data_IF_077510365642
#
_entry.id   IF_077510365642
#
_cell.length_a   1.000
_cell.length_b   1.000
_cell.length_c   1.000
_cell.angle_alpha   90.00
_cell.angle_beta   90.00
_cell.angle_gamma   90.00
#
_symmetry.space_group_name_H-M   'P 1'
#
loop_
_entity.id
_entity.type
_entity.pdbx_description
1 polymer ?
#
# COMPACT_ATOMS: atom_id res chain seq x y z
N UNK A 1 -25.07 31.84 -10.49
CA UNK A 1 -24.81 30.76 -9.43
C UNK A 1 -23.66 30.86 -9.47
N UNK A 2 -22.95 29.55 -7.87
CA UNK A 2 -22.13 29.47 -7.93
C UNK A 2 -21.67 27.88 -7.59
N UNK A 3 -20.82 27.44 -7.86
CA UNK A 3 -20.75 25.76 -7.51
C UNK A 3 -19.49 25.78 -6.85
N UNK A 4 -19.48 25.37 -5.79
CA UNK A 4 -18.13 24.58 -4.83
C UNK A 4 -17.59 23.17 -5.30
N UNK A 5 -16.27 22.83 -6.00
CA UNK A 5 -16.01 21.49 -6.27
C UNK A 5 -15.25 20.94 -5.70
N UNK A 6 -14.62 20.47 -5.00
CA UNK A 6 -13.77 19.52 -4.27
C UNK A 6 -12.73 18.72 -5.43
N UNK A 7 -11.70 19.05 -4.96
CA UNK A 7 -10.25 18.19 -5.84
C UNK A 7 -9.82 17.28 -5.59
N UNK A 8 -8.72 16.99 -5.37
CA UNK A 8 -8.02 16.09 -4.87
C UNK A 8 -7.10 16.66 -3.33
N UNK A 9 -6.50 18.10 -3.33
CA UNK A 9 -6.27 18.65 -2.48
C UNK A 9 -7.20 19.10 -1.69
N UNK A 10 -8.04 19.16 -0.69
CA UNK A 10 -8.85 19.45 0.24
C UNK A 10 -8.61 21.14 0.24
N UNK A 11 -7.65 21.76 0.02
CA UNK A 11 -6.39 23.25 0.10
C UNK A 11 -6.75 24.13 -1.45
N UNK A 12 -7.56 23.01 -2.40
CA UNK A 12 -7.23 23.40 -3.57
C UNK A 12 -8.55 23.68 -3.97
N UNK A 13 -9.49 23.39 -3.33
CA UNK A 13 -11.13 23.37 -3.93
C UNK A 13 -11.03 24.93 -4.33
N UNK A 14 -11.88 24.53 -6.17
CA UNK A 14 -12.69 25.41 -6.71
C UNK A 14 -13.66 25.90 -6.54
N UNK A 15 -13.91 27.01 -7.17
CA UNK A 15 -15.21 27.54 -6.79
C UNK A 15 -15.68 28.22 -8.71
N UNK A 16 -16.92 27.75 -9.20
CA UNK A 16 -17.17 28.36 -10.19
C UNK A 16 -18.66 29.01 -10.35
N UNK A 17 -18.16 30.45 -10.83
CA UNK A 17 -19.54 31.33 -10.49
C UNK A 17 -19.30 31.71 -11.75
N UNK A 18 -20.90 31.97 -11.99
CA UNK A 18 -21.61 32.23 -13.12
C UNK A 18 -23.13 32.23 -13.75
N UNK A 19 -23.17 33.03 -14.52
CA UNK A 19 -24.88 33.26 -14.59
C UNK A 19 -25.23 32.65 -15.57
N UNK A 20 -26.19 32.01 -15.64
CA UNK A 20 -27.47 30.70 -16.63
C UNK A 20 -28.37 31.26 -17.51
N UNK A 21 -28.55 31.53 -18.43
CA UNK A 21 -29.91 31.93 -19.29
C UNK A 21 -30.85 31.06 -18.86
N UNK A 22 -32.16 30.77 -18.93
CA UNK A 22 -33.19 29.78 -18.90
C UNK A 22 -33.10 29.26 -20.15
N UNK A 23 -33.21 27.41 -19.63
CA UNK A 23 -32.91 26.91 -21.15
C UNK A 23 -31.72 26.74 -21.48
N UNK A 24 -30.63 27.41 -21.22
CA UNK A 24 -29.14 27.24 -20.80
C UNK A 24 -28.34 26.06 -20.80
N UNK A 25 -27.25 25.80 -20.95
CA UNK A 25 -26.67 25.22 -20.54
C UNK A 25 -24.64 25.83 -20.58
N UNK A 26 -23.76 25.49 -19.36
CA UNK A 26 -23.00 25.69 -19.42
C UNK A 26 -21.80 24.98 -19.37
N UNK A 27 -20.39 24.30 -19.76
CA UNK A 27 -19.42 23.61 -19.28
C UNK A 27 -18.30 24.24 -19.24
N UNK A 28 -17.71 23.82 -18.28
CA UNK A 28 -16.44 24.02 -17.86
C UNK A 28 -15.52 23.32 -17.68
N UNK A 29 -14.25 23.26 -18.05
CA UNK A 29 -13.11 22.14 -17.96
C UNK A 29 -12.24 22.74 -16.89
N UNK A 30 -11.88 21.75 -15.93
CA UNK A 30 -10.84 22.61 -14.76
C UNK A 30 -10.01 21.62 -14.75
N UNK A 31 -8.74 22.06 -15.26
CA UNK A 31 -7.75 21.35 -14.68
C UNK A 31 -7.14 21.08 -13.29
N UNK A 32 -6.89 18.93 -12.95
CA UNK A 32 -6.67 18.42 -11.76
C UNK A 32 -5.56 18.51 -11.36
N UNK A 33 -4.71 19.02 -10.57
CA UNK A 33 -3.62 18.85 -10.18
C UNK A 33 -3.18 17.55 -9.22
N UNK A 34 -2.68 16.82 -9.86
CA UNK A 34 -2.20 15.17 -9.13
C UNK A 34 -0.83 15.54 -8.44
N UNK A 35 -1.22 15.54 -7.35
CA UNK A 35 0.67 15.50 -6.90
C UNK A 35 1.17 14.14 -6.04
N UNK A 36 -0.15 13.40 -5.58
CA UNK A 36 0.31 12.21 -5.02
C UNK A 36 -0.99 11.04 -5.48
N UNK A 37 -0.47 9.87 -5.15
CA UNK A 37 -1.09 8.84 -5.81
C UNK A 37 -2.26 8.44 -4.61
N UNK A 38 -3.22 7.66 -4.74
CA UNK A 38 -4.62 7.30 -3.86
C UNK A 38 -5.62 7.61 -4.37
N UNK A 39 -6.70 7.26 -3.27
CA UNK A 39 -8.11 7.67 -3.73
C UNK A 39 -8.71 8.32 -3.69
N UNK A 40 -9.55 9.33 -4.68
CA UNK A 40 -10.02 10.95 -4.01
C UNK A 40 -10.92 10.51 -4.67
N UNK A 41 -12.73 11.15 -3.59
CA UNK A 41 -13.36 11.94 -4.44
C UNK A 41 -13.42 13.68 -4.71
N UNK A 42 -13.72 13.63 -5.77
CA UNK A 42 -13.78 14.46 -7.30
C UNK A 42 -15.27 15.09 -7.38
N UNK A 43 -15.72 16.53 -7.42
CA UNK A 43 -16.88 16.28 -7.77
C UNK A 43 -17.66 17.99 -7.08
N UNK A 44 -18.63 18.31 -7.69
CA UNK A 44 -19.53 19.29 -7.03
C UNK A 44 -20.11 19.27 -5.41
N UNK A 45 -19.63 19.87 -4.58
CA UNK A 45 -19.78 19.74 -3.11
C UNK A 45 -20.99 20.76 -2.54
N UNK A 46 -21.28 21.59 -3.49
CA UNK A 46 -21.80 23.01 -2.99
C UNK A 46 -22.59 23.14 -3.73
N UNK A 47 -23.75 23.82 -4.69
CA UNK A 47 -24.45 24.76 -5.49
C UNK A 47 -25.27 25.64 -4.29
N UNK A 48 -25.26 27.04 -5.00
CA UNK A 48 -25.73 28.22 -4.43
C UNK A 48 -26.39 28.75 -5.55
N UNK A 49 -27.99 28.89 -5.17
CA UNK A 49 -28.28 29.94 -6.44
C UNK A 49 -28.64 30.88 -5.80
N UNK A 50 -28.83 32.33 -7.22
CA UNK A 50 -28.54 33.55 -6.12
C UNK A 50 -30.20 33.93 -7.03
N UNK A 51 -30.65 35.45 -6.88
CA UNK A 51 -31.54 35.97 -7.23
C UNK A 51 -30.91 37.15 -7.95
N UNK A 52 -31.48 37.97 -8.76
CA UNK A 52 -30.84 38.52 -9.44
C UNK A 52 -30.25 39.75 -9.07
N UNK A 53 -30.09 40.22 -7.67
CA UNK A 53 -30.03 41.12 -6.91
C UNK A 53 -28.59 40.48 -5.98
N UNK A 54 -28.22 39.63 -6.10
CA UNK A 54 -27.10 38.23 -4.89
C UNK A 54 -27.73 38.48 -3.83
N UNK A 55 -29.01 39.08 -3.30
CA UNK A 55 -28.91 39.19 -2.26
C UNK A 55 -29.60 37.67 -0.93
N UNK A 56 -30.36 36.87 -1.66
CA UNK A 56 -30.49 35.60 -1.22
C UNK A 56 -29.96 34.46 -1.79
N UNK A 57 -29.28 33.72 -1.17
CA UNK A 57 -28.62 32.66 -2.09
C UNK A 57 -29.26 31.38 -1.24
N UNK A 58 -30.31 30.53 -2.33
CA UNK A 58 -30.21 29.17 -2.17
C UNK A 58 -29.61 28.00 -2.19
N UNK A 59 -28.71 27.50 -0.92
CA UNK A 59 -27.80 26.45 -1.06
C UNK A 59 -27.97 25.00 -1.07
N UNK A 60 -27.75 23.99 -1.89
CA UNK A 60 -27.75 22.60 -1.95
C UNK A 60 -26.50 22.13 -2.03
N UNK A 61 -26.63 21.72 -0.57
CA UNK A 61 -25.55 20.27 -0.59
C UNK A 61 -25.64 19.05 -1.44
N UNK A 62 -24.83 18.90 -2.41
CA UNK A 62 -25.12 17.94 -3.53
C UNK A 62 -24.72 16.58 -2.93
N UNK A 63 -23.82 16.22 -1.52
CA UNK A 63 -23.62 15.27 -1.06
C UNK A 63 -24.42 14.69 -0.36
N UNK A 64 -25.85 15.16 0.02
CA UNK A 64 -26.96 14.94 0.68
C UNK A 64 -28.00 14.48 -0.79
N UNK A 65 -27.67 14.55 -1.96
CA UNK A 65 -29.16 14.66 -3.04
C UNK A 65 -28.87 13.10 -3.58
N UNK A 66 -29.65 12.34 -3.47
CA UNK A 66 -30.01 10.56 -3.34
C UNK A 66 -29.53 10.42 -5.29
N UNK A 67 -29.38 11.57 -6.35
CA UNK A 67 -29.38 11.36 -7.11
C UNK A 67 -27.64 12.07 -7.69
N UNK A 68 -27.02 12.29 -6.95
CA UNK A 68 -25.81 12.89 -6.66
C UNK A 68 -24.91 12.21 -6.03
N UNK A 69 -23.48 11.54 -6.67
CA UNK A 69 -22.02 11.26 -6.27
C UNK A 69 -21.13 11.80 -6.99
N UNK A 70 -19.94 12.07 -5.70
CA UNK A 70 -18.63 12.66 -5.99
C UNK A 70 -18.14 11.76 -6.72
N UNK A 71 -17.25 11.42 -7.73
CA UNK A 71 -16.82 10.58 -8.60
C UNK A 71 -15.44 10.01 -7.95
N UNK A 72 -15.08 9.10 -8.03
CA UNK A 72 -14.10 8.38 -7.29
C UNK A 72 -12.20 8.49 -8.66
N UNK A 73 -11.62 9.20 -8.11
CA UNK A 73 -10.18 8.83 -8.90
C UNK A 73 -9.28 8.22 -8.63
N UNK A 74 -8.80 7.71 -8.56
CA UNK A 74 -7.86 6.54 -8.20
C UNK A 74 -6.49 6.26 -9.05
N UNK A 75 -5.43 7.03 -8.55
CA UNK A 75 -4.48 7.46 -9.08
C UNK A 75 -3.14 6.33 -8.81
N UNK A 76 -2.78 5.62 -9.41
CA UNK A 76 -2.04 4.67 -9.24
C UNK A 76 -0.41 5.14 -8.95
N UNK A 77 0.36 4.92 -8.20
CA UNK A 77 1.73 4.90 -7.84
C UNK A 77 2.68 4.71 -9.40
N UNK A 78 2.91 5.13 -9.47
CA UNK A 78 4.30 4.86 -10.51
C UNK A 78 4.94 3.57 -10.28
N UNK A 79 5.62 2.97 -10.74
CA UNK A 79 6.73 1.56 -10.51
C UNK A 79 7.80 1.84 -11.72
N UNK A 80 9.04 2.81 -11.02
CA UNK A 80 10.35 2.82 -11.59
C UNK A 80 11.06 1.50 -11.86
N UNK A 81 11.86 1.64 -12.96
CA UNK A 81 12.77 0.55 -13.10
C UNK A 81 14.15 0.12 -12.14
N UNK A 82 14.25 -0.52 -11.62
CA UNK A 82 15.10 -0.53 -10.68
C UNK A 82 16.27 -1.39 -10.72
N UNK A 83 17.55 -1.58 -11.39
CA UNK A 83 18.24 -2.35 -11.70
C UNK A 83 18.80 -3.64 -10.81
N UNK A 84 19.11 -2.80 -9.46
CA UNK A 84 19.69 -3.53 -8.53
C UNK A 84 19.42 -2.56 -6.86
N UNK A 85 19.20 -3.15 -6.16
CA UNK A 85 18.96 -2.51 -4.70
C UNK A 85 20.08 -2.85 -4.22
N UNK A 86 21.33 -2.12 -3.16
CA UNK A 86 22.43 -2.48 -2.81
C UNK A 86 22.39 -2.79 -1.84
N UNK A 87 22.88 -3.99 -0.89
CA UNK A 87 22.33 -4.78 0.34
C UNK A 87 21.44 -5.77 0.12
N UNK A 88 20.91 -6.13 -1.18
CA UNK A 88 20.53 -7.46 -1.54
C UNK A 88 21.33 -8.36 -1.50
N UNK A 89 21.11 -9.56 -1.15
CA UNK A 89 21.82 -10.93 -0.99
C UNK A 89 21.53 -11.67 -2.31
N UNK A 90 22.29 -11.15 -3.19
CA UNK A 90 22.31 -11.73 -4.17
C UNK A 90 23.01 -13.32 -3.95
N UNK A 91 22.76 -13.98 -3.04
CA UNK A 91 22.94 -15.55 -3.41
C UNK A 91 22.39 -16.30 -3.91
N UNK A 92 22.80 -16.29 -5.51
CA UNK A 92 22.68 -17.62 -6.42
C UNK A 92 23.19 -18.63 -5.73
N UNK A 93 23.82 -18.60 -4.62
CA UNK A 93 24.47 -20.18 -4.63
C UNK A 93 23.68 -20.42 -2.86
N UNK A 94 23.20 -19.47 -2.13
CA UNK A 94 22.55 -20.05 -1.16
C UNK A 94 20.91 -20.46 -1.46
N UNK A 95 20.83 -19.94 -2.18
CA UNK A 95 18.91 -20.07 -3.21
C UNK A 95 19.36 -21.34 -3.54
N UNK A 96 20.40 -21.77 -4.30
CA UNK A 96 20.49 -22.76 -4.88
C UNK A 96 20.71 -24.39 -4.16
N UNK A 97 21.22 -23.76 -3.31
CA UNK A 97 21.19 -25.02 -1.52
C UNK A 97 19.82 -25.30 -0.83
N UNK A 98 19.16 -24.04 -1.18
CA UNK A 98 17.76 -24.23 -0.69
C UNK A 98 17.11 -24.48 -1.18
N UNK A 99 16.93 -24.53 -2.97
CA UNK A 99 16.28 -25.54 -3.76
C UNK A 99 16.77 -26.91 -3.53
N UNK A 100 18.11 -27.49 -2.98
CA UNK A 100 18.28 -28.58 -2.93
C UNK A 100 17.84 -29.18 -1.74
N UNK A 101 17.83 -28.42 -0.57
CA UNK A 101 17.00 -28.94 0.56
C UNK A 101 15.33 -28.94 0.29
N UNK A 102 14.92 -28.14 -0.46
CA UNK A 102 13.52 -28.18 -0.34
C UNK A 102 13.10 -29.26 -1.46
N UNK A 103 13.49 -29.79 -2.39
CA UNK A 103 13.74 -30.65 -3.04
C UNK A 103 13.88 -32.07 -2.45
N UNK A 104 14.82 -32.25 -1.76
CA UNK A 104 14.99 -32.95 -0.55
C UNK A 104 13.94 -33.49 0.66
N UNK A 105 13.18 -32.33 1.00
CA UNK A 105 11.85 -32.17 1.50
C UNK A 105 10.81 -31.73 0.73
N UNK A 106 10.52 -32.88 0.23
CA UNK A 106 8.87 -32.92 -0.58
C UNK A 106 7.84 -31.98 0.05
N UNK A 107 6.90 -31.38 -0.53
CA UNK A 107 6.14 -30.62 -0.30
C UNK A 107 5.32 -30.54 0.99
N UNK A 108 5.87 -30.07 1.75
CA UNK A 108 5.32 -29.84 3.20
C UNK A 108 3.76 -29.55 3.24
N UNK A 109 3.08 -29.80 3.35
CA UNK A 109 1.61 -29.24 3.07
C UNK A 109 0.79 -29.80 4.94
N UNK A 110 1.08 -28.58 5.59
CA UNK A 110 0.48 -28.67 7.09
C UNK A 110 0.31 -27.27 7.38
N UNK A 111 -0.96 -26.84 7.71
CA UNK A 111 -1.80 -26.27 8.21
C UNK A 111 -3.17 -25.85 7.97
N UNK A 112 -4.64 -26.22 8.64
CA UNK A 112 -5.11 -26.15 8.64
C UNK A 112 -6.22 -25.81 9.99
N UNK A 113 -6.80 -24.49 9.22
CA UNK A 113 -7.38 -23.60 10.31
C UNK A 113 -9.15 -23.74 10.36
N UNK A 114 -9.55 -23.75 11.40
CA UNK A 114 -10.82 -23.42 11.88
C UNK A 114 -11.42 -22.06 10.82
N UNK A 115 -12.84 -22.23 10.50
CA UNK A 115 -13.39 -21.26 9.44
C UNK A 115 -13.82 -20.10 10.54
N UNK A 116 -13.48 -18.79 10.08
CA UNK A 116 -13.97 -17.70 10.29
C UNK A 116 -14.71 -17.53 9.70
N UNK A 117 -16.11 -16.15 10.24
CA UNK A 117 -16.88 -15.48 9.41
C UNK A 117 -15.83 -14.69 8.38
N UNK A 118 -16.29 -14.77 7.23
CA UNK A 118 -15.55 -13.98 5.93
C UNK A 118 -14.33 -14.95 5.10
N UNK A 119 -14.52 -16.27 5.58
CA UNK A 119 -13.64 -16.40 4.79
C UNK A 119 -14.01 -17.65 3.44
N UNK A 120 -13.04 -17.33 2.13
CA UNK A 120 -14.05 -17.58 1.28
C UNK A 120 -14.24 -18.97 1.19
N UNK A 121 -15.43 -19.83 0.96
CA UNK A 121 -16.03 -21.29 0.52
C UNK A 121 -15.05 -21.68 -0.01
N UNK A 122 -14.57 -21.10 -1.44
CA UNK A 122 -13.68 -21.85 -1.79
C UNK A 122 -12.16 -22.74 -1.64
N UNK A 123 -11.87 -22.27 -0.33
CA UNK A 123 -10.93 -22.78 0.80
C UNK A 123 -11.87 -23.63 1.40
N UNK A 124 -12.28 -23.82 1.69
CA UNK A 124 -13.14 -25.20 2.84
C UNK A 124 -13.02 -26.20 1.68
N UNK A 125 -11.81 -27.44 2.95
CA UNK A 125 -11.58 -28.37 2.95
C UNK A 125 -12.96 -29.63 3.43
N UNK A 126 -13.76 -29.79 2.22
CA UNK A 126 -15.16 -29.81 2.51
C UNK A 126 -14.79 -32.00 3.03
N UNK A 127 -13.83 -32.40 2.32
CA UNK A 127 -13.48 -33.80 3.27
C UNK A 127 -13.03 -34.21 4.52
N UNK A 128 -12.61 -33.05 4.99
CA UNK A 128 -12.25 -33.24 6.67
C UNK A 128 -13.19 -32.42 7.25
N UNK A 129 -13.84 -30.96 7.06
CA UNK A 129 -14.76 -30.48 7.44
C UNK A 129 -15.92 -31.82 7.51
N UNK A 130 -16.35 -32.40 6.44
CA UNK A 130 -17.54 -33.66 6.76
C UNK A 130 -16.63 -34.54 7.83
N UNK A 131 -15.56 -35.19 8.20
CA UNK A 131 -14.73 -35.99 9.14
C UNK A 131 -15.33 -35.11 10.88
N UNK A 132 -15.09 -34.20 10.41
CA UNK A 132 -15.01 -33.36 12.42
C UNK A 132 -16.20 -32.56 12.30
N UNK A 133 -17.39 -32.60 11.22
CA UNK A 133 -18.22 -31.73 11.74
C UNK A 133 -18.47 -30.67 12.18
N UNK A 134 -17.05 -30.09 11.66
CA UNK A 134 -16.32 -28.39 11.68
C UNK A 134 -16.03 -27.48 10.78
N UNK A 135 -16.11 -26.44 10.01
CA UNK A 135 -15.30 -26.20 8.84
C UNK A 135 -14.13 -25.83 8.64
N UNK A 136 -13.29 -26.38 7.83
CA UNK A 136 -11.84 -26.17 8.40
C UNK A 136 -11.17 -25.97 6.52
N UNK A 137 -10.78 -24.73 6.59
CA UNK A 137 -10.13 -23.73 5.66
C UNK A 137 -8.57 -24.54 5.14
N UNK A 138 -8.44 -24.78 4.30
CA UNK A 138 -6.92 -25.04 3.91
C UNK A 138 -6.31 -23.84 3.74
N UNK A 139 -5.31 -23.82 4.97
CA UNK A 139 -4.12 -22.64 4.90
C UNK A 139 -3.45 -23.74 3.71
N UNK A 140 -2.94 -22.71 2.39
CA UNK A 140 -1.88 -23.27 1.86
C UNK A 140 -0.57 -22.69 1.65
N UNK A 141 -0.08 -23.27 2.28
CA UNK A 141 1.32 -23.21 1.94
C UNK A 141 1.91 -23.04 0.96
N UNK A 142 2.15 -22.03 0.25
CA UNK A 142 2.90 -21.55 -1.06
C UNK A 142 3.57 -22.67 -1.35
N UNK A 143 3.93 -23.34 -2.62
CA UNK A 143 5.21 -23.61 -2.99
C UNK A 143 5.98 -22.79 -2.79
N UNK A 144 7.46 -23.11 -2.57
CA UNK A 144 8.91 -22.04 -1.86
C UNK A 144 9.13 -21.69 -3.40
N UNK A 145 8.33 -20.32 -4.07
CA UNK A 145 9.02 -20.07 -4.85
C UNK A 145 9.40 -19.10 -4.27
N UNK A 146 10.70 -18.18 -4.72
CA UNK A 146 11.67 -17.35 -4.34
C UNK A 146 10.49 -15.79 -4.17
N UNK A 147 10.14 -15.99 -3.20
CA UNK A 147 9.28 -14.55 -3.05
C UNK A 147 9.93 -13.22 -2.09
N UNK A 148 9.35 -12.24 -2.56
CA UNK A 148 9.38 -10.95 -2.25
C UNK A 148 8.55 -10.78 -1.25
N UNK A 149 8.74 -10.26 0.40
CA UNK A 149 7.27 -9.87 1.10
C UNK A 149 7.85 -8.27 1.11
N UNK A 150 6.65 -7.13 0.96
CA UNK A 150 6.53 -5.70 1.06
C UNK A 150 5.56 -5.70 2.10
N UNK A 151 6.26 -5.61 3.37
CA UNK A 151 5.26 -5.13 4.60
C UNK A 151 5.66 -3.51 4.43
N UNK A 152 4.10 -2.53 4.49
CA UNK A 152 3.54 -1.29 4.48
C UNK A 152 3.07 -1.20 5.91
N UNK A 153 3.86 -0.38 6.62
CA UNK A 153 3.59 0.34 7.70
C UNK A 153 2.58 1.18 7.27
N UNK A 154 1.30 1.10 8.15
CA UNK A 154 -0.04 1.84 7.95
C UNK A 154 -0.30 2.98 9.08
N UNK A 155 0.55 3.41 9.82
CA UNK A 155 0.71 3.88 11.05
C UNK A 155 1.10 5.33 10.46
N UNK A 156 -0.57 6.12 10.58
CA UNK A 156 -0.43 7.78 10.14
C UNK A 156 1.14 8.45 10.50
N UNK A 157 1.48 9.12 9.72
CA UNK A 157 3.02 9.82 10.12
C UNK A 157 2.55 10.95 10.84
N UNK A 158 3.19 11.74 11.06
CA UNK A 158 3.42 13.26 11.25
C UNK A 158 3.98 14.28 10.10
N UNK A 159 2.96 15.27 10.50
CA UNK A 159 2.88 16.19 10.01
C UNK A 159 1.71 17.03 9.14
N UNK A 160 1.86 17.97 8.39
CA UNK A 160 0.62 18.67 7.37
C UNK A 160 -0.35 17.39 6.55
N UNK A 161 -1.47 18.22 6.29
CA UNK A 161 -2.41 17.15 5.09
C UNK A 161 -1.24 16.63 3.89
N UNK A 162 -0.40 17.52 3.15
CA UNK A 162 0.48 17.57 2.22
C UNK A 162 1.54 16.62 2.49
N UNK A 163 2.23 17.04 3.74
CA UNK A 163 3.62 15.73 4.23
C UNK A 163 3.46 14.70 4.18
N UNK A 164 1.83 14.55 4.56
CA UNK A 164 1.37 13.08 4.81
C UNK A 164 1.11 11.86 3.88
N UNK A 165 0.35 13.12 2.67
CA UNK A 165 0.12 12.42 1.58
C UNK A 165 1.44 12.14 0.75
N UNK A 166 2.68 13.06 0.57
CA UNK A 166 3.28 12.55 -0.26
C UNK A 166 4.38 11.47 0.32
N UNK A 167 4.49 11.70 1.73
CA UNK A 167 5.13 10.37 2.32
C UNK A 167 4.46 9.33 1.86
N UNK A 168 2.79 9.26 1.98
CA UNK A 168 2.27 7.86 1.43
C UNK A 168 3.04 7.66 0.17
N UNK A 169 2.75 8.80 -0.82
CA UNK A 169 3.19 8.65 -2.49
C UNK A 169 4.54 8.01 -2.61
N UNK A 170 5.50 8.94 -1.62
CA UNK A 170 7.19 8.32 -1.43
C UNK A 170 6.61 6.60 -1.75
N UNK A 171 6.14 6.09 -0.58
CA UNK A 171 6.15 4.40 0.25
C UNK A 171 5.24 4.11 -1.11
N UNK A 172 4.28 4.28 -1.73
CA UNK A 172 3.54 3.28 -2.65
C UNK A 172 4.74 3.33 -3.83
N UNK A 173 5.06 4.50 -4.20
CA UNK A 173 6.27 4.60 -5.46
C UNK A 173 6.85 3.43 -5.25
N UNK A 174 7.93 4.00 -3.83
CA UNK A 174 9.05 2.94 -3.66
C UNK A 174 8.37 1.32 -3.61
N UNK A 175 7.65 0.76 -3.27
CA UNK A 175 6.70 -0.67 -3.01
C UNK A 175 6.51 -1.13 -3.96
N UNK A 176 5.66 -0.16 -4.94
CA UNK A 176 5.47 -0.56 -6.55
C UNK A 176 6.80 -0.80 -7.45
N UNK A 177 7.93 -0.24 -7.15
CA UNK A 177 8.90 0.02 -7.21
C UNK A 177 9.93 -1.67 -6.91
N UNK A 178 9.86 -1.86 -6.07
CA UNK A 178 10.11 -2.98 -5.17
C UNK A 178 9.72 -4.07 -6.09
N UNK A 179 8.17 -4.15 -6.10
CA UNK A 179 7.33 -5.00 -6.76
C UNK A 179 7.49 -5.32 -8.23
N UNK A 180 7.88 -4.28 -8.31
CA UNK A 180 7.96 -4.32 -10.28
C UNK A 180 9.70 -5.28 -10.69
N UNK A 181 10.28 -4.55 -9.83
CA UNK A 181 11.62 -5.18 -9.97
C UNK A 181 11.59 -7.30 -9.62
N UNK A 182 11.01 -7.35 -8.32
CA UNK A 182 10.94 -8.34 -8.05
C UNK A 182 10.22 -9.35 -9.40
N UNK A 183 9.09 -8.95 -9.54
CA UNK A 183 8.14 -9.78 -10.70
C UNK A 183 9.22 -9.55 -12.54
N UNK A 184 10.19 -9.07 -12.77
CA UNK A 184 10.93 -8.80 -13.91
C UNK A 184 12.13 -10.20 -13.47
N UNK A 185 12.04 -10.42 -12.18
CA UNK A 185 13.43 -11.39 -11.99
C UNK A 185 12.61 -12.74 -11.55
N UNK A 186 11.00 -12.72 -12.07
CA UNK A 186 10.50 -13.74 -11.61
C UNK A 186 10.52 -14.39 -9.97
N UNK A 187 10.16 -13.71 -9.40
CA UNK A 187 10.28 -13.59 -7.83
C UNK A 187 8.74 -13.70 -7.73
N UNK A 188 8.09 -14.18 -7.27
CA UNK A 188 6.49 -13.67 -6.47
C UNK A 188 6.67 -13.24 -5.95
N UNK A 189 5.80 -11.76 -5.12
CA UNK A 189 5.53 -10.99 -4.46
C UNK A 189 4.72 -10.58 -3.54
N UNK A 190 4.80 -10.43 -2.39
CA UNK A 190 3.57 -10.88 -1.19
C UNK A 190 3.92 -9.25 -0.74
N UNK A 191 2.36 -8.76 -0.76
CA UNK A 191 1.86 -7.44 0.02
C UNK A 191 1.26 -7.55 1.52
N UNK A 192 1.57 -7.20 2.46
CA UNK A 192 1.09 -7.18 3.15
C UNK A 192 0.68 -5.85 4.34
N UNK A 193 -0.27 -5.08 4.55
CA UNK A 193 -0.34 -4.08 5.10
C UNK A 193 0.05 -4.27 7.06
N UNK A 194 0.19 -3.37 7.84
CA UNK A 194 0.68 -3.67 8.84
C UNK A 194 -0.86 -3.27 9.82
N UNK A 195 -1.94 -2.73 9.56
CA UNK A 195 -2.96 -2.57 9.59
C UNK A 195 -3.98 -3.93 9.75
N UNK A 196 -4.49 -4.51 8.55
CA UNK A 196 -5.29 -5.60 8.09
C UNK A 196 -3.96 -6.57 6.85
N UNK A 197 -3.80 -7.41 8.00
CA UNK A 197 -2.77 -8.68 7.42
C UNK A 197 -3.51 -9.80 7.18
N UNK A 198 -4.84 -10.02 6.99
CA UNK A 198 -5.61 -10.41 6.32
C UNK A 198 -5.88 -9.91 4.98
N UNK A 199 -5.73 -9.38 4.32
CA UNK A 199 -5.76 -8.67 2.95
C UNK A 199 -4.48 -8.53 2.21
N UNK A 200 -3.49 -10.06 2.12
CA UNK A 200 -2.40 -10.15 1.81
C UNK A 200 -2.66 -10.12 0.02
N UNK A 201 -2.06 -9.55 -0.73
CA UNK A 201 -2.13 -9.34 -1.51
C UNK A 201 -1.04 -10.13 -2.24
N UNK A 202 -0.95 -11.17 -3.42
CA UNK A 202 0.05 -11.88 -3.80
C UNK A 202 0.19 -12.08 -5.30
N UNK A 203 0.88 -11.92 -5.73
CA UNK A 203 1.04 -11.59 -7.14
C UNK A 203 2.48 -12.64 -7.98
N UNK A 204 2.15 -13.25 -8.81
CA UNK A 204 3.47 -14.34 -8.99
C UNK A 204 4.02 -13.70 -10.99
N UNK A 205 3.14 -12.86 -11.50
CA UNK A 205 3.14 -12.15 -12.69
C UNK A 205 3.17 -10.96 -12.91
N UNK A 206 4.00 -10.70 -13.98
CA UNK A 206 4.07 -8.77 -14.26
C UNK A 206 2.69 -8.19 -14.82
N UNK A 207 2.04 -8.79 -15.28
CA UNK A 207 0.28 -8.41 -15.52
C UNK A 207 -0.25 -8.13 -14.54
N UNK A 208 0.34 -8.80 -13.53
CA UNK A 208 -0.39 -8.91 -12.11
C UNK A 208 0.06 -7.39 -11.38
N UNK A 209 1.27 -6.58 -11.58
CA UNK A 209 1.48 -5.82 -10.92
C UNK A 209 0.60 -4.38 -10.77
N UNK A 210 -0.56 -4.26 -11.69
CA UNK A 210 -1.55 -3.52 -11.11
C UNK A 210 -2.29 -3.74 -10.13
N UNK A 211 -2.50 -5.70 -9.97
CA UNK A 211 -3.14 -5.15 -8.63
C UNK A 211 -2.53 -5.05 -7.67
N UNK A 212 -1.03 -5.03 -7.28
CA UNK A 212 -0.47 -4.30 -6.80
C UNK A 212 -0.74 -2.84 -6.53
N UNK A 213 -0.06 -2.30 -7.05
CA UNK A 213 -0.45 -0.53 -7.52
C UNK A 213 -1.76 -0.35 -7.18
N UNK A 214 -2.91 -1.02 -7.26
CA UNK A 214 -4.61 -0.79 -6.77
C UNK A 214 -4.39 -1.05 -4.98
N UNK A 215 -4.43 -1.95 -5.00
CA UNK A 215 -4.56 -2.42 -3.31
C UNK A 215 -3.19 -1.03 -2.74
N UNK A 216 -2.33 -0.79 -3.06
CA UNK A 216 -1.50 0.43 -2.53
C UNK A 216 -1.98 1.90 -2.63
N UNK A 217 -2.64 2.35 -3.86
CA UNK A 217 -3.24 3.15 -4.19
C UNK A 217 -5.08 3.26 -3.31
N UNK A 218 -5.46 2.45 -3.07
CA UNK A 218 -7.00 2.23 -2.34
C UNK A 218 -6.32 1.78 -0.78
N UNK A 219 -5.39 1.67 -0.01
CA UNK A 219 -4.74 2.03 1.22
C UNK A 219 -5.51 3.32 1.95
N UNK A 220 -5.54 3.24 3.21
CA UNK A 220 -5.87 4.62 3.88
C UNK A 220 -4.78 4.06 5.49
N UNK A 221 -4.04 5.01 5.76
CA UNK A 221 -3.38 4.47 6.57
C UNK A 221 -4.38 4.66 8.28
N UNK A 222 -3.87 3.50 8.66
CA UNK A 222 -4.30 3.56 10.47
C UNK A 222 -4.32 4.65 11.54
N UNK A 223 -5.11 4.63 11.87
CA UNK A 223 -4.85 6.10 13.61
C UNK A 223 -3.90 4.56 14.16
N UNK A 224 -4.29 3.36 14.73
CA UNK A 224 -3.47 2.13 15.53
C UNK A 224 -2.19 2.76 15.50
N UNK A 225 -1.38 2.88 16.43
CA UNK A 225 -0.08 2.85 15.83
C UNK A 225 1.02 1.97 16.66
N UNK A 226 0.49 0.87 17.24
CA UNK A 226 0.73 -0.28 17.44
C UNK A 226 0.85 -1.32 16.57
N UNK A 227 -0.02 -1.68 15.60
CA UNK A 227 -0.40 -2.56 14.67
C UNK A 227 0.98 -2.87 13.76
N UNK A 228 1.90 -2.16 13.78
CA UNK A 228 3.05 -2.75 13.07
C UNK A 228 3.74 -3.73 13.87
N UNK A 229 4.02 -3.38 15.39
CA UNK A 229 4.74 -3.54 16.08
C UNK A 229 4.11 -5.19 16.58
N UNK A 230 2.78 -4.82 16.57
CA UNK A 230 1.87 -6.55 17.14
C UNK A 230 1.83 -7.75 15.96
N UNK A 231 1.71 -6.87 14.66
CA UNK A 231 1.41 -7.60 13.26
C UNK A 231 2.91 -8.24 12.65
N UNK A 232 3.78 -7.56 12.74
CA UNK A 232 4.96 -7.65 12.34
C UNK A 232 5.45 -8.86 12.90
N UNK A 233 5.88 -8.73 14.04
CA UNK A 233 6.01 -10.03 14.52
C UNK A 233 5.52 -11.95 14.35
N UNK A 234 4.03 -11.50 14.72
CA UNK A 234 3.25 -12.43 14.49
C UNK A 234 3.43 -13.20 12.67
N UNK A 235 3.31 -12.26 11.62
CA UNK A 235 3.29 -12.33 10.93
C UNK A 235 4.91 -12.97 10.33
N UNK A 236 5.92 -12.88 11.01
CA UNK A 236 7.20 -13.18 10.72
C UNK A 236 7.30 -14.91 11.14
N UNK A 237 6.24 -14.97 12.04
CA UNK A 237 6.56 -16.26 12.58
C UNK A 237 5.75 -17.40 10.71
N UNK A 238 5.11 -17.00 9.97
CA UNK A 238 4.29 -17.52 9.05
C UNK A 238 5.20 -17.13 7.75
N UNK A 239 6.27 -16.12 8.08
CA UNK A 239 7.02 -16.06 7.01
C UNK A 239 7.90 -16.66 7.31
N UNK A 240 8.56 -18.08 6.44
CA UNK A 240 10.41 -18.03 6.33
C UNK A 240 11.63 -17.10 6.66
N UNK A 241 12.45 -17.93 7.42
CA UNK A 241 13.28 -16.78 7.90
C UNK A 241 14.27 -16.46 6.74
N UNK A 242 14.33 -17.14 5.47
CA UNK A 242 14.74 -17.19 4.28
C UNK A 242 14.41 -16.34 3.24
N UNK A 243 13.29 -15.99 3.40
CA UNK A 243 12.72 -14.60 2.23
C UNK A 243 12.92 -13.44 2.37
N UNK A 244 13.46 -12.75 1.27
CA UNK A 244 13.53 -11.37 1.23
C UNK A 244 11.88 -10.37 1.67
N UNK A 245 13.07 -9.56 2.78
CA UNK A 245 11.42 -8.54 3.46
C UNK A 245 11.92 -6.97 3.29
N UNK A 246 10.83 -6.32 2.68
CA UNK A 246 11.35 -4.90 2.68
C UNK A 246 10.08 -4.45 3.44
N UNK A 247 10.48 -3.91 4.84
CA UNK A 247 9.70 -3.24 5.34
C UNK A 247 9.73 -1.28 4.85
N UNK A 248 8.70 -1.21 4.57
CA UNK A 248 8.17 0.43 4.34
C UNK A 248 7.79 1.27 5.95
N UNK A 249 8.19 2.45 6.39
CA UNK A 249 7.84 3.41 7.11
C UNK A 249 8.21 4.17 7.02
N UNK A 250 7.66 5.49 7.50
CA UNK A 250 7.74 6.65 7.68
C UNK A 250 7.69 6.87 9.75
N UNK A 251 8.11 6.07 10.03
CA UNK A 251 8.06 6.21 11.62
C UNK A 251 9.46 6.43 11.86
N UNK A 252 9.26 7.59 13.24
CA UNK A 252 10.69 8.28 13.46
C UNK A 252 10.57 7.85 14.88
N UNK A 253 9.95 6.82 15.46
CA UNK A 253 9.52 6.71 16.93
C UNK A 253 10.98 5.87 17.65
N UNK A 254 11.95 6.35 18.43
CA UNK A 254 12.76 5.57 19.49
C UNK A 254 12.52 3.84 19.57
N UNK A 255 11.22 3.73 19.86
CA UNK A 255 11.01 2.20 19.86
C UNK A 255 10.62 1.57 18.42
N UNK A 256 10.39 1.78 17.43
CA UNK A 256 10.63 1.46 16.17
C UNK A 256 11.48 1.17 16.08
N UNK A 257 12.62 2.32 16.07
CA UNK A 257 14.44 2.17 15.47
C UNK A 257 14.54 0.93 16.06
N UNK A 258 14.50 1.02 18.04
CA UNK A 258 15.40 -0.62 18.80
C UNK A 258 14.76 -1.62 18.37
N UNK A 259 13.04 -1.56 17.84
CA UNK A 259 12.78 -3.06 17.49
C UNK A 259 12.88 -3.57 16.30
N UNK A 260 13.06 -2.80 15.33
CA UNK A 260 13.58 -3.14 13.66
C UNK A 260 15.27 -3.39 13.31
N UNK A 261 15.70 -2.53 14.74
CA UNK A 261 17.55 -3.59 14.73
C UNK A 261 17.26 -4.78 14.89
N UNK A 262 16.31 -4.83 16.45
CA UNK A 262 16.56 -6.12 16.79
C UNK A 262 16.12 -7.25 15.95
N UNK A 263 15.06 -6.84 15.16
CA UNK A 263 14.54 -7.85 14.26
C UNK A 263 15.65 -8.20 12.70
N UNK A 264 16.23 -7.12 12.90
CA UNK A 264 17.24 -7.78 11.91
C UNK A 264 18.65 -7.93 11.92
N UNK A 265 18.71 -7.97 13.46
CA UNK A 265 19.82 -9.32 13.68
C UNK A 265 19.01 -10.63 13.78
N UNK A 266 17.79 -11.20 13.58
CA UNK A 266 17.63 -12.40 13.75
C UNK A 266 17.01 -12.46 12.11
N UNK A 267 16.40 -11.55 11.20
CA UNK A 267 16.56 -12.02 9.76
C UNK A 267 17.89 -11.02 9.03
N UNK A 268 18.76 -12.17 8.80
CA UNK A 268 19.39 -11.47 7.60
C UNK A 268 18.97 -10.82 6.23
N UNK A 269 17.76 -11.07 5.77
CA UNK A 269 17.09 -10.19 4.77
C UNK A 269 16.18 -9.75 4.78
N UNK A 270 16.29 -8.64 5.98
CA UNK A 270 15.21 -7.44 6.02
C UNK A 270 16.06 -6.36 5.79
N UNK A 271 15.31 -5.52 5.07
CA UNK A 271 15.74 -4.17 4.28
C UNK A 271 14.47 -2.91 4.90
N UNK A 272 14.97 -2.22 5.47
CA UNK A 272 13.72 -0.77 5.87
C UNK A 272 13.96 -0.13 4.57
N UNK A 273 12.98 0.56 4.33
CA UNK A 273 12.38 1.32 3.03
C UNK A 273 12.21 2.53 4.19
N UNK A 274 12.65 3.72 4.46
CA UNK A 274 12.45 4.76 5.32
C UNK A 274 12.52 5.84 4.72
N UNK A 275 10.77 6.38 4.84
CA UNK A 275 10.34 7.40 4.41
C UNK A 275 10.64 8.66 5.08
N UNK A 276 10.84 9.81 4.78
CA UNK A 276 11.71 10.80 5.31
C UNK A 276 12.23 10.48 6.58
N UNK A 277 13.20 9.50 6.64
CA UNK A 277 13.99 8.80 7.69
C UNK A 277 15.51 9.21 7.60
N UNK A 278 16.10 9.49 8.80
CA UNK A 278 17.63 9.89 8.74
C UNK A 278 18.15 8.49 8.80
N UNK A 279 19.58 8.84 8.33
CA UNK A 279 20.90 8.01 7.71
C UNK A 279 21.16 7.70 9.62
N UNK A 280 21.08 6.67 10.19
CA UNK A 280 21.50 6.05 11.41
C UNK A 280 22.47 4.88 11.27
N UNK A 281 23.61 5.27 11.23
CA UNK A 281 24.31 3.94 12.00
C UNK A 281 23.94 2.74 12.70
N UNK A 282 24.05 1.36 11.63
CA UNK A 282 23.33 -0.10 12.84
C UNK A 282 23.64 -1.06 11.90
N UNK A 283 23.51 -1.70 12.16
CA UNK A 283 23.34 -3.58 11.38
C UNK A 283 22.12 -3.42 10.78
N UNK A 284 20.69 -2.47 10.69
CA UNK A 284 19.56 -2.74 9.98
C UNK A 284 20.13 -2.03 8.62
N UNK A 285 19.52 -2.90 7.61
CA UNK A 285 20.77 -2.23 6.18
C UNK A 285 18.64 -1.35 5.87
N UNK A 286 18.99 0.40 5.99
CA UNK A 286 18.36 0.56 5.39
C UNK A 286 18.47 1.56 4.12
N UNK A 287 17.11 2.44 3.38
CA UNK A 287 17.37 3.45 2.53
C UNK A 287 16.22 4.38 2.89
N UNK A 288 17.16 5.52 3.11
CA UNK A 288 16.64 6.60 3.56
C UNK A 288 15.60 7.40 2.24
N UNK A 289 14.37 7.90 2.01
CA UNK A 289 13.84 7.99 0.74
C UNK A 289 13.48 9.75 1.11
N UNK A 290 13.41 10.81 0.96
CA UNK A 290 13.12 12.31 1.23
C UNK A 290 11.91 12.16 0.69
N UNK A 291 10.64 12.63 1.59
CA UNK A 291 9.35 12.95 0.92
C UNK A 291 8.98 13.55 -0.67
N UNK A 292 8.86 12.80 -1.40
CA UNK A 292 8.46 13.13 -3.01
C UNK A 292 9.77 13.41 -3.56
N UNK A 293 10.50 12.62 -2.95
CA UNK A 293 12.24 12.27 -3.41
C UNK A 293 12.17 11.37 -4.67
N UNK A 294 13.52 11.00 -5.42
CA UNK A 294 13.59 10.81 -6.36
C UNK A 294 13.82 8.93 -5.58
N UNK A 295 12.85 8.53 -6.23
CA UNK A 295 12.66 6.75 -5.36
C UNK A 295 13.45 5.74 -6.52
N UNK A 296 13.47 6.28 -7.33
CA UNK A 296 14.38 5.33 -8.48
C UNK A 296 15.90 5.84 -8.17
N UNK A 297 16.31 6.52 -8.12
CA UNK A 297 17.57 7.17 -7.85
C UNK A 297 18.25 6.64 -6.31
N UNK A 298 17.06 6.76 -4.94
CA UNK A 298 17.71 6.35 -4.50
C UNK A 298 17.60 4.74 -3.54
N UNK A 299 16.33 4.22 -4.39
CA UNK A 299 16.74 2.47 -4.46
C UNK A 299 17.94 2.33 -4.85
N UNK A 300 18.33 3.08 -6.07
CA UNK A 300 19.67 2.45 -6.66
C UNK A 300 21.44 2.88 -5.82
N UNK A 301 20.98 4.35 -5.29
CA UNK A 301 22.22 4.32 -4.88
C UNK A 301 22.84 4.11 -3.39
N UNK A 302 21.74 2.76 -3.18
CA UNK A 302 21.96 2.27 -2.12
C UNK A 302 22.00 2.56 -0.29
N UNK A 303 22.01 1.28 -0.02
CA UNK A 303 21.89 1.24 1.68
C UNK A 303 23.21 2.26 2.28
N UNK A 304 22.61 3.02 2.98
CA UNK A 304 23.34 4.05 4.01
C UNK A 304 23.28 3.59 5.49
#
# INVERSE_FOLDING_TARGET
LRIQIQLIDPQENDALTFSLSPFSSKSFSIPVHIPYCGTFSVGMTKVSIFDVFDLVPFRFDMRHLSYYRLKTLTVLPKAYHVEAIPGEISDAKAFAELKLRTAEQGDNFTDLRGYRPGDPIKRIHFKKSAQHQTLYVKQYDMPQADAVTLFIDCTLPTGDYRSIRMQFHTMCESAASVALRALRRRKAVRLIFSDDSSREVICCQMNELDLIRKSLAAHSFSMNEESLLEEFPKNMIRLSFESEIYLFSSRQDESFLQNTEAWSQKMKHLLLIHINGLPIPGQLRRICIAEGGDVAAALSAGAT
#
